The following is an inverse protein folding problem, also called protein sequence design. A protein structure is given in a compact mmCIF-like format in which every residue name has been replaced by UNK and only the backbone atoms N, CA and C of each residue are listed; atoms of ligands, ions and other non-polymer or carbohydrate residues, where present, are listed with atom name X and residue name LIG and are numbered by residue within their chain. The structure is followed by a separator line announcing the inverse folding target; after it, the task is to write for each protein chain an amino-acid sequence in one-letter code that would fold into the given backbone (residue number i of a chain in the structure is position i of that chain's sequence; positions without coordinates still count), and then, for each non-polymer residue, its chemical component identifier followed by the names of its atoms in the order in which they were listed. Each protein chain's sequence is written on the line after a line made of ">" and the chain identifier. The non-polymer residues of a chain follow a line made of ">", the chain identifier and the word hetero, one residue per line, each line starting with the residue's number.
data_IF_098648751233
#
_entry.id   IF_098648751233
#
_cell.length_a   1.000
_cell.length_b   1.000
_cell.length_c   1.000
_cell.angle_alpha   90.00
_cell.angle_beta   90.00
_cell.angle_gamma   90.00
#
_symmetry.space_group_name_H-M   'P 1'
#
loop_
_entity.id
_entity.type
_entity.pdbx_description
1 polymer ?
#
# COMPACT_ATOMS: atom_id res chain seq x y z
N UNK A 1 12.59 -14.23 -5.02
CA UNK A 1 12.81 -12.16 -4.91
C UNK A 1 13.88 -11.85 -4.44
N UNK A 2 14.77 -10.55 -5.13
CA UNK A 2 15.45 -10.56 -4.12
C UNK A 2 15.58 -9.55 -2.66
N UNK A 3 15.86 -9.47 -1.86
CA UNK A 3 15.13 -9.06 -0.60
C UNK A 3 15.25 -7.27 -0.38
N UNK A 4 15.90 -6.49 -0.99
CA UNK A 4 15.46 -5.07 -1.45
C UNK A 4 14.28 -4.93 -2.24
N UNK A 5 14.10 -6.39 -3.25
CA UNK A 5 12.68 -5.96 -3.87
C UNK A 5 11.36 -6.21 -3.13
N UNK A 6 10.72 -6.31 -1.90
CA UNK A 6 10.32 -6.19 -0.84
C UNK A 6 9.73 -5.09 -0.20
N UNK A 7 10.69 -3.93 -0.54
CA UNK A 7 10.36 -2.51 0.03
C UNK A 7 9.68 -1.70 -1.20
N UNK A 8 8.52 -1.19 -0.15
CA UNK A 8 8.16 0.09 -0.41
C UNK A 8 8.64 1.05 0.89
N UNK A 9 9.95 1.81 0.12
CA UNK A 9 10.52 3.17 0.81
C UNK A 9 9.49 4.06 1.08
N UNK A 10 9.14 4.43 2.70
CA UNK A 10 7.20 5.29 2.23
C UNK A 10 7.94 6.48 3.27
N UNK A 11 7.70 7.61 3.09
CA UNK A 11 7.13 8.31 3.71
C UNK A 11 5.97 9.54 3.51
N UNK A 12 4.94 8.94 4.46
CA UNK A 12 3.65 9.54 4.53
C UNK A 12 3.39 10.71 5.39
N UNK A 13 4.15 11.17 6.21
CA UNK A 13 4.10 12.19 6.93
C UNK A 13 3.51 13.77 6.66
N UNK A 14 2.49 14.04 7.15
CA UNK A 14 1.80 15.43 6.76
C UNK A 14 2.65 16.18 6.37
N UNK A 15 3.99 16.74 7.52
CA UNK A 15 5.01 17.71 7.37
C UNK A 15 5.97 16.89 6.37
N UNK A 16 6.07 16.32 6.00
CA UNK A 16 7.21 16.20 4.90
C UNK A 16 7.74 17.29 3.53
N UNK A 17 8.98 17.05 3.37
CA UNK A 17 9.16 18.41 2.60
C UNK A 17 9.67 17.61 1.04
N UNK A 18 9.74 18.80 0.39
CA UNK A 18 10.69 17.86 -0.96
C UNK A 18 12.00 17.46 -0.70
N UNK A 19 12.51 17.91 0.08
CA UNK A 19 14.19 16.96 0.48
C UNK A 19 13.92 16.32 0.85
N UNK A 20 13.21 15.77 1.96
CA UNK A 20 12.31 14.90 2.68
C UNK A 20 12.25 13.07 1.38
N UNK A 21 11.29 14.05 0.53
CA UNK A 21 11.08 13.00 -0.62
C UNK A 21 12.48 12.73 -1.82
N UNK A 22 12.97 13.81 -1.90
CA UNK A 22 14.14 13.88 -3.10
C UNK A 22 15.34 13.02 -2.21
N UNK A 23 15.78 12.95 -0.61
CA UNK A 23 16.48 11.66 0.01
C UNK A 23 15.71 10.52 0.16
N UNK A 24 14.39 10.25 -0.10
CA UNK A 24 13.54 8.83 0.07
C UNK A 24 13.71 8.64 -1.39
N UNK A 25 14.22 9.20 -2.39
CA UNK A 25 14.22 8.45 -3.74
C UNK A 25 15.48 8.08 -4.11
N UNK A 26 16.22 8.94 -3.78
CA UNK A 26 18.00 8.52 -3.16
C UNK A 26 18.22 7.79 -2.81
N UNK A 27 17.97 7.31 -1.55
CA UNK A 27 17.94 5.84 -1.07
C UNK A 27 17.49 4.61 -1.54
N UNK A 28 16.43 4.86 -2.11
CA UNK A 28 15.64 3.77 -2.98
C UNK A 28 16.55 3.58 -4.30
N UNK A 29 16.96 4.44 -4.88
CA UNK A 29 17.91 4.04 -6.48
C UNK A 29 19.24 3.68 -5.35
N UNK A 30 19.42 3.91 -4.55
CA UNK A 30 20.61 3.44 -4.01
C UNK A 30 20.73 1.55 -3.67
N UNK A 31 19.66 1.57 -2.73
CA UNK A 31 19.67 0.07 -2.76
C UNK A 31 18.28 -0.89 -3.73
N UNK A 32 18.21 0.05 -4.67
CA UNK A 32 17.24 -0.58 -5.88
C UNK A 32 15.82 -1.24 -5.41
N UNK A 33 15.18 -0.54 -4.75
CA UNK A 33 13.79 -0.95 -3.85
C UNK A 33 12.72 -1.24 -4.70
N UNK A 34 11.68 -1.95 -4.48
CA UNK A 34 10.68 -1.65 -5.38
C UNK A 34 9.73 -0.83 -5.90
N UNK A 35 9.74 0.30 -5.00
CA UNK A 35 9.35 1.77 -5.13
C UNK A 35 9.83 2.64 -3.50
N UNK A 36 8.97 3.53 -3.70
CA UNK A 36 8.85 4.81 -2.94
C UNK A 36 7.23 4.68 -2.72
N UNK A 37 6.71 5.23 -1.68
CA UNK A 37 5.25 5.69 -1.45
C UNK A 37 5.28 6.59 -0.59
N UNK A 38 4.83 7.54 -1.44
CA UNK A 38 4.32 9.47 -0.73
C UNK A 38 2.72 9.01 -0.87
N UNK A 39 2.64 10.67 -0.89
CA UNK A 39 1.57 11.37 -0.66
C UNK A 39 1.51 11.86 -1.86
N UNK A 40 -0.27 11.60 -2.38
CA UNK A 40 -0.23 12.48 -3.86
C UNK A 40 0.11 13.97 -4.31
N UNK A 41 1.12 14.91 -3.55
CA UNK A 41 0.86 15.56 -3.84
C UNK A 41 2.55 16.09 -4.75
N UNK A 42 3.06 14.63 -3.64
CA UNK A 42 4.43 14.65 -4.10
C UNK A 42 4.47 13.70 -5.81
N UNK A 43 3.99 13.23 -5.97
CA UNK A 43 3.60 11.90 -7.20
C UNK A 43 4.67 12.60 -8.46
N UNK A 44 4.40 13.68 -8.62
CA UNK A 44 4.81 14.19 -10.42
C UNK A 44 6.55 14.56 -9.62
N UNK A 45 6.90 14.79 -8.73
CA UNK A 45 8.48 15.32 -7.79
C UNK A 45 9.29 13.64 -7.81
N UNK A 46 8.32 13.03 -7.46
CA UNK A 46 8.64 11.72 -7.10
C UNK A 46 9.04 11.09 -8.14
N UNK A 47 8.52 11.28 -9.39
CA UNK A 47 8.57 10.42 -10.42
C UNK A 47 9.86 11.05 -11.17
N UNK A 48 9.76 12.03 -11.14
CA UNK A 48 11.22 13.07 -11.59
C UNK A 48 12.08 12.36 -10.83
N UNK A 49 12.39 12.38 -9.18
CA UNK A 49 13.72 12.11 -8.71
C UNK A 49 13.99 10.27 -9.56
N UNK A 50 12.97 9.78 -9.52
CA UNK A 50 13.15 8.40 -9.46
C UNK A 50 13.52 7.82 -11.17
N UNK A 51 13.71 9.58 -12.34
CA UNK A 51 14.21 8.87 -13.60
C UNK A 51 15.26 7.72 -13.62
N UNK A 52 15.43 7.31 -14.97
CA UNK A 52 17.09 6.80 -15.13
C UNK A 52 16.73 5.29 -14.06
N UNK A 53 16.17 5.19 -13.74
CA UNK A 53 16.04 3.94 -12.41
C UNK A 53 14.39 2.61 -12.63
N UNK A 54 14.73 1.98 -11.61
CA UNK A 54 13.62 0.80 -11.95
C UNK A 54 12.79 0.85 -10.79
N UNK A 55 13.22 1.47 -10.28
CA UNK A 55 12.24 2.17 -8.41
C UNK A 55 10.55 2.50 -8.99
N UNK A 56 9.75 1.95 -8.57
CA UNK A 56 8.02 2.47 -8.89
C UNK A 56 7.64 3.88 -7.75
N UNK A 57 7.11 4.81 -8.58
CA UNK A 57 6.27 5.81 -7.63
C UNK A 57 5.04 4.74 -6.88
N UNK A 58 4.68 5.13 -6.19
CA UNK A 58 3.59 4.29 -5.15
C UNK A 58 2.91 5.37 -4.80
N UNK A 59 1.68 5.99 -4.74
CA UNK A 59 0.88 6.93 -4.26
C UNK A 59 -0.05 6.36 -3.59
N UNK A 60 -0.40 6.81 -2.63
CA UNK A 60 -1.79 6.62 -1.36
C UNK A 60 -2.68 7.23 -1.53
N UNK A 61 -4.07 6.58 -2.07
CA UNK A 61 -5.46 7.19 -2.49
C UNK A 61 -6.64 6.96 -1.36
N UNK A 62 -7.06 8.01 -0.81
CA UNK A 62 -8.11 7.97 0.46
C UNK A 62 -7.99 7.98 1.27
N UNK A 63 -6.69 8.15 1.26
CA UNK A 63 -5.40 8.40 2.89
C UNK A 63 -5.28 9.70 3.80
N UNK A 64 -5.37 8.95 5.17
CA UNK A 64 -5.70 7.45 5.75
C UNK A 64 -6.93 7.20 6.00
N UNK A 65 -8.12 7.95 6.09
CA UNK A 65 -8.92 7.11 6.38
C UNK A 65 -9.90 6.45 4.99
N UNK A 66 -9.92 6.25 4.29
CA UNK A 66 -10.75 5.96 3.33
C UNK A 66 -12.06 6.22 3.21
N UNK A 67 -12.63 7.23 3.76
CA UNK A 67 -13.93 7.85 4.43
C UNK A 67 -14.29 9.11 3.08
N UNK A 68 -13.40 9.08 2.18
CA UNK A 68 -14.04 10.33 1.22
C UNK A 68 -14.99 9.56 0.17
N UNK A 69 -15.90 10.25 -0.26
CA UNK A 69 -16.68 9.77 -1.64
C UNK A 69 -16.00 9.25 -2.57
N UNK A 70 -16.65 7.65 -3.15
CA UNK A 70 -15.84 7.21 -3.97
C UNK A 70 -15.48 7.72 -5.50
N UNK A 71 -16.25 8.93 -5.97
CA UNK A 71 -15.86 9.95 -7.29
C UNK A 71 -14.49 10.22 -6.82
N UNK A 72 -14.37 11.14 -5.34
CA UNK A 72 -13.13 11.55 -5.40
C UNK A 72 -12.04 10.62 -5.04
N UNK A 73 -12.08 9.27 -4.83
CA UNK A 73 -10.67 8.54 -4.64
C UNK A 73 -10.97 8.23 -6.30
N UNK A 74 -11.72 7.97 -7.05
CA UNK A 74 -10.97 7.73 -8.29
C UNK A 74 -10.86 9.06 -8.86
N UNK A 75 -10.88 10.45 -8.76
CA UNK A 75 -10.57 11.52 -9.34
C UNK A 75 -8.77 11.54 -8.88
N UNK A 76 -9.00 11.28 -7.67
CA UNK A 76 -7.74 11.36 -6.93
C UNK A 76 -6.51 10.17 -7.76
N UNK A 77 -7.21 8.85 -8.02
CA UNK A 77 -6.42 8.34 -8.55
C UNK A 77 -6.16 8.75 -10.21
N UNK A 78 -7.36 9.14 -10.60
CA UNK A 78 -6.70 9.47 -12.09
C UNK A 78 -5.62 10.84 -12.37
N UNK A 79 -5.80 11.36 -11.53
CA UNK A 79 -4.67 12.94 -11.09
C UNK A 79 -3.14 12.06 -10.26
N UNK A 80 -3.42 10.98 -10.01
CA UNK A 80 -2.07 10.52 -9.46
C UNK A 80 -1.41 9.60 -10.88
N UNK A 81 -2.42 9.04 -11.46
CA UNK A 81 -1.89 8.08 -12.53
C UNK A 81 -1.69 9.18 -13.70
N UNK A 82 -1.68 10.27 -13.77
CA UNK A 82 -1.52 11.48 -14.74
C UNK A 82 -0.29 11.72 -14.38
N UNK A 83 -0.13 11.95 -13.25
CA UNK A 83 1.33 12.61 -12.53
C UNK A 83 2.51 11.58 -12.53
N UNK A 84 2.35 10.49 -13.11
CA UNK A 84 3.31 9.50 -13.27
C UNK A 84 3.21 8.26 -11.95
N UNK A 85 2.38 7.99 -11.00
CA UNK A 85 2.30 6.94 -10.30
C UNK A 85 2.26 5.32 -11.18
N UNK A 86 3.01 4.87 -10.32
CA UNK A 86 3.16 3.35 -11.25
C UNK A 86 2.49 2.21 -10.41
N UNK A 87 2.01 2.75 -8.97
CA UNK A 87 1.55 1.79 -8.12
C UNK A 87 0.36 2.90 -7.74
N UNK A 88 -0.87 2.24 -7.09
CA UNK A 88 -1.82 2.77 -6.39
C UNK A 88 -2.19 2.65 -5.21
N UNK A 89 -2.19 2.94 -3.48
CA UNK A 89 -2.16 2.22 -2.74
C UNK A 89 -3.58 3.13 -1.80
N UNK A 90 -5.19 2.44 -2.43
CA UNK A 90 -6.05 2.70 -1.76
C UNK A 90 -6.59 2.46 -0.37
N UNK A 91 -7.26 3.17 0.21
CA UNK A 91 -7.77 2.89 1.57
C UNK A 91 -9.24 2.84 1.46
N UNK A 92 -10.01 1.20 2.00
CA UNK A 92 -11.10 0.98 2.11
C UNK A 92 -12.27 1.60 2.61
N UNK A 93 -12.95 1.70 2.02
CA UNK A 93 -14.69 2.29 2.96
C UNK A 93 -14.78 1.57 4.37
N UNK A 94 -13.87 1.81 5.33
CA UNK A 94 -13.54 0.73 6.46
C UNK A 94 -15.63 0.54 6.80
N UNK A 95 -16.19 1.99 6.85
CA UNK A 95 -17.44 2.19 7.79
C UNK A 95 -18.81 1.56 6.70
N UNK A 96 -18.23 1.30 5.18
CA UNK A 96 -19.47 0.65 4.93
C UNK A 96 -19.17 -0.81 4.74
N UNK A 97 -17.65 -1.65 5.26
CA UNK A 97 -17.62 -2.81 5.35
C UNK A 97 -17.91 -3.28 6.72
N UNK A 98 -18.03 -2.66 7.27
CA UNK A 98 -18.32 -2.74 9.06
C UNK A 98 -19.76 -2.76 9.24
N UNK A 99 -20.72 -2.21 8.18
CA UNK A 99 -22.03 -1.87 8.22
C UNK A 99 -22.70 -3.12 7.14
N UNK A 100 -21.51 -3.91 6.40
CA UNK A 100 -22.46 -4.91 6.05
C UNK A 100 -22.47 -4.61 4.49
N UNK A 101 -22.42 -3.32 4.04
CA UNK A 101 -22.72 -2.67 3.07
C UNK A 101 -21.63 -3.31 1.60
N UNK A 102 -21.93 -4.34 1.59
CA UNK A 102 -20.35 -4.89 0.65
C UNK A 102 -20.50 -4.58 -0.88
N UNK A 103 -21.63 -4.57 -1.74
CA UNK A 103 -22.09 -3.94 -2.80
C UNK A 103 -21.43 -2.62 -3.14
N UNK A 104 -21.77 -1.70 -1.99
CA UNK A 104 -21.31 -0.20 -2.23
C UNK A 104 -19.39 0.09 -1.61
N UNK A 105 -19.16 -0.86 -0.62
CA UNK A 105 -17.70 -1.12 -0.49
C UNK A 105 -16.95 -1.83 -1.86
N UNK A 106 -17.44 -3.09 -2.74
CA UNK A 106 -17.09 -3.17 -4.09
C UNK A 106 -16.99 -2.22 -4.67
N UNK A 107 -18.05 -1.19 -5.30
CA UNK A 107 -18.15 -0.41 -6.27
C UNK A 107 -16.98 0.63 -6.07
N UNK A 108 -16.35 1.23 -4.12
CA UNK A 108 -15.70 1.83 -4.28
C UNK A 108 -14.03 1.33 -4.87
N UNK A 109 -13.85 -0.02 -4.54
CA UNK A 109 -12.67 -0.52 -4.77
C UNK A 109 -12.85 -0.45 -6.58
N UNK A 110 -13.65 -0.77 -7.09
CA UNK A 110 -13.49 -1.25 -8.70
C UNK A 110 -13.60 0.14 -8.72
N UNK A 111 -14.38 1.79 -8.28
CA UNK A 111 -14.20 2.73 -9.25
C UNK A 111 -12.51 3.10 -9.24
N UNK A 112 -11.98 3.19 -8.08
CA UNK A 112 -10.64 2.92 -8.05
C UNK A 112 -9.53 2.09 -9.09
N UNK A 113 -10.03 0.46 -9.25
CA UNK A 113 -9.85 0.01 -10.21
C UNK A 113 -9.09 0.32 -11.79
N UNK A 114 -10.94 1.03 -12.28
CA UNK A 114 -10.90 1.29 -13.38
C UNK A 114 -10.04 2.60 -13.08
N UNK A 115 -10.02 3.91 -12.45
CA UNK A 115 -9.18 4.87 -12.64
C UNK A 115 -7.69 4.55 -12.56
N UNK A 116 -7.04 2.89 -12.23
CA UNK A 116 -5.72 3.00 -12.64
C UNK A 116 -5.17 2.55 -13.59
N UNK A 117 -6.25 2.53 -15.06
CA UNK A 117 -5.72 2.36 -15.67
C UNK A 117 -4.03 1.51 -16.24
N UNK A 118 -4.75 0.42 -15.69
CA UNK A 118 -4.15 -0.90 -16.28
C UNK A 118 -2.48 -0.74 -14.70
N UNK A 119 -2.75 0.39 -13.76
CA UNK A 119 -1.58 -0.10 -13.00
C UNK A 119 -1.69 -0.88 -11.45
N UNK A 120 -0.45 -1.03 -10.48
CA UNK A 120 -1.11 -1.74 -10.03
C UNK A 120 -2.17 -1.22 -8.81
N UNK A 121 -2.79 -1.65 -8.16
CA UNK A 121 -3.40 -1.33 -7.32
C UNK A 121 -3.37 -2.30 -6.02
N UNK A 122 -3.03 -1.49 -4.77
CA UNK A 122 -3.31 -2.21 -3.57
C UNK A 122 -4.43 -1.51 -2.71
N UNK A 123 -5.36 -2.38 -2.13
CA UNK A 123 -6.08 -2.15 -1.07
C UNK A 123 -6.05 -2.33 0.36
N UNK A 124 -6.09 -1.36 1.03
CA UNK A 124 -5.43 -1.12 2.26
C UNK A 124 -6.82 -1.16 3.38
N UNK A 125 -7.02 -2.43 4.59
CA UNK A 125 -8.16 -2.96 4.91
C UNK A 125 -7.67 -1.58 6.53
N UNK A 126 -7.02 -1.38 6.61
CA UNK A 126 -6.73 -1.27 8.38
C UNK A 126 -7.14 -2.19 9.21
N UNK A 127 -6.15 -3.30 9.17
CA UNK A 127 -7.04 -4.77 10.02
C UNK A 127 -7.00 -4.20 11.30
N UNK A 128 -6.99 -3.02 11.90
CA UNK A 128 -6.98 -2.72 13.08
C UNK A 128 -8.33 -2.53 13.49
N UNK A 129 -8.93 -2.29 13.05
CA UNK A 129 -10.36 -1.66 13.03
C UNK A 129 -11.57 -3.05 12.50
N UNK A 130 -10.77 -4.05 12.29
CA UNK A 130 -11.64 -5.27 11.84
C UNK A 130 -11.61 -6.61 12.47
N UNK A 131 -12.95 -7.16 12.62
CA UNK A 131 -13.20 -8.92 12.56
C UNK A 131 -11.93 -9.32 11.64
N UNK A 132 -11.99 -10.82 11.81
CA UNK A 132 -11.28 -11.91 11.10
C UNK A 132 -12.08 -12.14 9.68
N UNK A 133 -13.52 -12.04 9.61
CA UNK A 133 -14.19 -12.03 8.93
C UNK A 133 -14.28 -10.73 8.24
N UNK A 134 -14.15 -9.61 8.88
CA UNK A 134 -14.87 -8.51 7.63
C UNK A 134 -13.51 -8.39 7.09
N UNK A 135 -12.15 -8.97 7.74
CA UNK A 135 -10.28 -9.04 6.59
C UNK A 135 -11.14 -9.91 5.56
N UNK A 136 -11.51 -11.29 5.96
CA UNK A 136 -11.83 -12.31 5.00
C UNK A 136 -13.03 -11.59 3.91
N UNK A 137 -14.12 -10.84 4.26
CA UNK A 137 -14.91 -10.47 3.21
C UNK A 137 -13.88 -9.27 1.95
N UNK A 138 -12.82 -8.40 2.82
CA UNK A 138 -12.31 -7.58 2.31
C UNK A 138 -11.39 -7.85 1.36
N UNK A 139 -10.81 -9.47 1.38
CA UNK A 139 -9.99 -9.91 0.57
C UNK A 139 -10.94 -10.47 -0.48
N UNK A 140 -12.32 -10.60 -0.36
CA UNK A 140 -13.14 -11.34 -1.22
C UNK A 140 -13.59 -10.45 -2.41
N UNK A 141 -13.71 -9.22 -1.57
CA UNK A 141 -13.99 -7.61 -2.69
C UNK A 141 -12.86 -7.80 -3.62
N UNK A 142 -12.30 -7.12 -2.58
CA UNK A 142 -10.49 -6.96 -3.28
C UNK A 142 -10.45 -7.69 -5.02
N UNK A 143 -10.17 -8.88 -4.55
CA UNK A 143 -10.03 -10.14 -5.89
C UNK A 143 -11.34 -10.14 -6.56
N UNK A 144 -12.27 -9.71 -6.18
CA UNK A 144 -13.61 -9.68 -7.34
C UNK A 144 -13.25 -8.25 -7.75
N UNK A 145 -12.77 -7.15 -7.23
CA UNK A 145 -12.46 -5.78 -8.47
C UNK A 145 -11.34 -6.14 -9.08
N UNK A 146 -10.46 -7.29 -8.80
CA UNK A 146 -9.06 -7.29 -9.68
C UNK A 146 -7.98 -6.29 -8.99
N UNK A 147 -8.01 -6.33 -7.72
CA UNK A 147 -6.80 -5.61 -7.09
C UNK A 147 -5.70 -6.33 -7.44
N UNK A 148 -4.87 -5.88 -7.35
CA UNK A 148 -3.17 -6.50 -7.60
C UNK A 148 -2.33 -6.98 -5.61
N UNK A 149 -2.65 -5.60 -5.13
CA UNK A 149 -2.79 -6.54 -3.39
C UNK A 149 -3.68 -6.08 -2.59
N UNK A 150 -3.93 -6.87 -1.70
CA UNK A 150 -4.35 -6.36 -0.12
C UNK A 150 -2.86 -5.97 0.54
N UNK A 151 -3.40 -4.80 1.23
CA UNK A 151 -2.51 -4.69 1.87
C UNK A 151 -2.97 -4.55 3.73
N UNK A 152 -2.62 -4.18 4.47
CA UNK A 152 -3.06 -4.38 5.89
C UNK A 152 -3.16 -3.39 6.88
N UNK A 153 -2.25 -2.05 6.43
CA UNK A 153 -2.13 -1.34 7.61
C UNK A 153 -2.02 0.19 6.90
N UNK A 154 -2.26 1.52 7.20
CA UNK A 154 -2.06 2.73 6.74
C UNK A 154 -1.02 3.09 7.55
N UNK A 155 -0.51 2.58 9.00
CA UNK A 155 0.65 3.23 9.87
C UNK A 155 -0.08 4.31 10.68
N UNK A 156 -1.58 4.98 10.61
CA UNK A 156 -1.79 6.10 11.05
C UNK A 156 -3.45 5.54 11.76
N UNK A 157 -3.19 4.67 12.39
CA UNK A 157 -4.14 4.18 13.26
C UNK A 157 -3.28 3.30 14.40
N UNK A 158 -4.73 2.85 15.47
CA UNK A 158 -3.84 1.78 16.43
C UNK A 158 -3.14 1.27 16.54
N UNK A 159 -2.74 0.16 15.71
CA UNK A 159 -2.31 -0.84 14.98
C UNK A 159 -1.91 -0.82 13.79
N UNK A 160 -0.55 -1.79 13.77
CA UNK A 160 -0.06 -2.53 12.13
C UNK A 160 -0.11 -3.58 11.69
N UNK A 161 0.31 -4.53 10.86
CA UNK A 161 0.98 -5.69 9.95
C UNK A 161 0.90 -6.34 11.93
N UNK A 162 0.46 -7.69 11.44
CA UNK A 162 0.18 -8.84 12.41
C UNK A 162 1.09 -10.16 11.43
N UNK A 163 1.59 -11.29 12.15
CA UNK A 163 1.93 -12.37 11.22
C UNK A 163 0.57 -12.76 10.87
N UNK A 164 -0.74 -12.74 12.32
CA UNK A 164 -1.75 -13.76 12.06
C UNK A 164 -2.74 -12.75 10.71
N UNK A 165 -2.40 -11.72 10.88
CA UNK A 165 -3.49 -10.98 9.66
C UNK A 165 -2.89 -11.31 8.20
N UNK A 166 -1.62 -11.47 8.00
CA UNK A 166 -0.69 -11.58 6.70
C UNK A 166 -1.24 -13.26 6.66
N UNK A 167 -1.00 -14.17 7.33
CA UNK A 167 -1.35 -15.52 6.91
C UNK A 167 -2.49 -15.22 6.72
N UNK A 168 -3.80 -14.99 7.37
CA UNK A 168 -4.75 -14.88 6.84
C UNK A 168 -5.34 -14.03 5.51
N UNK A 169 -4.56 -12.87 5.46
CA UNK A 169 -5.04 -12.59 3.86
C UNK A 169 -4.31 -13.38 3.29
N UNK A 170 -3.26 -13.77 3.42
CA UNK A 170 -2.53 -14.94 2.52
C UNK A 170 -3.51 -15.91 1.71
N UNK A 171 -4.54 -16.93 2.79
CA UNK A 171 -4.75 -17.61 2.94
C UNK A 171 -5.91 -17.71 1.79
N UNK A 172 -7.09 -16.30 2.13
CA UNK A 172 -7.99 -15.40 1.39
C UNK A 172 -7.83 -15.07 0.22
N UNK A 173 -7.01 -14.64 -0.40
CA UNK A 173 -6.56 -13.88 -1.66
C UNK A 173 -6.57 -15.11 -2.32
N UNK A 174 -6.24 -16.44 -2.33
CA UNK A 174 -6.67 -17.61 -3.41
C UNK A 174 -4.99 -17.54 -4.59
N UNK A 175 -4.21 -16.75 -4.04
CA UNK A 175 -3.22 -16.79 -5.38
C UNK A 175 -3.51 -15.61 -6.29
N UNK A 176 -4.56 -15.17 -6.21
CA UNK A 176 -5.23 -14.21 -7.46
C UNK A 176 -4.83 -12.65 -6.77
N UNK A 177 -4.66 -12.57 -5.67
CA UNK A 177 -3.85 -11.15 -5.29
C UNK A 177 -2.60 -11.15 -4.47
N UNK A 178 -2.03 -10.63 -4.32
CA UNK A 178 -0.64 -10.64 -2.65
C UNK A 178 -0.69 -10.00 -1.81
N UNK A 179 0.03 -9.77 -1.05
CA UNK A 179 -0.55 -9.09 -0.22
C UNK A 179 0.99 -8.40 0.49
N UNK A 180 0.48 -6.69 1.35
CA UNK A 180 1.56 -5.77 1.68
C UNK A 180 1.39 -6.19 3.04
N UNK A 181 2.39 -6.18 3.50
CA UNK A 181 1.94 -5.79 5.19
C UNK A 181 2.94 -4.69 5.22
N UNK A 182 2.44 -3.60 6.08
CA UNK A 182 2.41 -2.25 6.45
C UNK A 182 2.18 -1.75 7.62
N UNK A 183 3.05 -0.50 8.48
CA UNK A 183 2.19 -0.50 9.68
C UNK A 183 3.68 -1.13 10.54
N UNK A 184 4.34 -0.75 11.44
CA UNK A 184 5.66 -1.32 12.53
C UNK A 184 6.61 -2.17 12.12
N UNK A 185 6.21 -2.21 10.66
CA UNK A 185 7.16 -3.06 10.06
C UNK A 185 8.85 -2.77 10.37
N UNK A 186 9.95 -3.03 10.82
CA UNK A 186 11.07 -3.32 11.49
C UNK A 186 12.09 -4.23 11.32
N UNK A 187 13.67 -4.42 11.59
CA UNK A 187 14.42 -5.68 11.70
C UNK A 187 14.01 -6.82 12.08
N UNK A 188 13.57 -6.73 13.23
CA UNK A 188 13.44 -8.13 14.02
C UNK A 188 11.86 -8.39 13.60
N UNK A 189 10.92 -8.40 12.95
CA UNK A 189 9.69 -8.82 12.58
C UNK A 189 9.55 -8.76 10.89
N UNK A 190 10.47 -8.49 10.19
CA UNK A 190 10.68 -8.26 8.67
C UNK A 190 10.74 -9.75 7.83
N UNK A 191 11.42 -11.10 8.47
CA UNK A 191 11.67 -11.85 8.41
C UNK A 191 10.07 -13.11 8.25
N UNK A 192 9.79 -12.85 9.82
CA UNK A 192 8.31 -13.05 10.27
C UNK A 192 7.03 -13.12 9.29
N UNK A 193 7.29 -11.57 8.79
CA UNK A 193 6.33 -11.02 7.22
C UNK A 193 6.23 -11.74 6.81
N UNK A 194 7.27 -11.86 5.35
CA UNK A 194 7.51 -12.71 4.61
C UNK A 194 7.76 -14.40 4.50
N UNK A 195 7.60 -14.71 5.83
CA UNK A 195 7.54 -15.98 6.06
C UNK A 195 6.12 -16.58 6.06
N UNK A 196 5.18 -15.48 6.31
CA UNK A 196 3.72 -15.14 6.85
C UNK A 196 3.38 -14.99 5.87
N UNK A 197 3.49 -14.87 4.82
CA UNK A 197 3.40 -14.57 2.75
C UNK A 197 3.23 -13.38 2.47
N UNK A 198 4.10 -12.32 2.90
CA UNK A 198 4.05 -11.13 3.04
C UNK A 198 5.01 -10.65 1.00
N UNK A 199 4.25 -10.39 0.55
CA UNK A 199 4.71 -10.42 -0.93
C UNK A 199 5.48 -8.95 -1.25
N UNK A 200 5.03 -8.10 -0.41
CA UNK A 200 6.03 -6.34 -0.25
C UNK A 200 5.78 -6.03 1.13
N UNK A 201 6.75 -4.82 1.35
CA UNK A 201 6.39 -4.82 2.99
C UNK A 201 6.66 -2.79 2.55
N UNK A 202 5.67 -2.13 3.66
CA UNK A 202 5.49 -0.79 3.74
C UNK A 202 5.92 -0.18 4.66
N UNK A 203 7.09 0.23 4.29
CA UNK A 203 8.07 0.62 5.72
C UNK A 203 9.42 2.08 5.93
N UNK A 204 9.29 3.10 6.95
CA UNK A 204 9.78 3.54 6.62
C UNK A 204 11.46 3.59 7.30
N UNK A 205 11.49 2.60 7.79
CA UNK A 205 12.78 1.86 8.08
C UNK A 205 13.54 1.01 7.56
N UNK A 206 13.39 0.93 6.25
CA UNK A 206 14.17 0.30 5.38
C UNK A 206 15.23 0.28 5.33
N UNK A 207 15.95 1.61 5.65
CA UNK A 207 17.75 1.89 5.34
C UNK A 207 18.31 1.05 6.51
N UNK A 208 17.54 1.16 7.75
CA UNK A 208 17.95 0.52 9.16
C UNK A 208 17.55 -0.87 9.03
N UNK A 209 16.50 -1.65 8.46
CA UNK A 209 16.61 -3.20 8.22
C UNK A 209 17.75 -3.29 7.02
N UNK A 210 18.23 -2.83 6.13
CA UNK A 210 19.52 -3.03 5.00
C UNK A 210 20.49 -3.40 5.77
N UNK A 211 20.99 -1.98 6.43
CA UNK A 211 21.85 -2.15 7.24
C UNK A 211 22.53 -3.02 8.76
N UNK A 212 21.46 -3.52 8.97
CA UNK A 212 21.12 -4.12 10.39
C UNK A 212 21.25 -6.31 9.56
N UNK A 213 21.62 -6.35 8.18
CA UNK A 213 21.65 -7.43 7.57
C UNK A 213 23.36 -6.80 7.10
N UNK A 214 24.11 -6.78 7.24
CA UNK A 214 25.21 -6.32 6.74
C UNK A 214 26.36 -7.05 7.55
#
# INVERSE_FOLDING_TARGET
>A
MKFNKYFDHTNLKPEATKDDIRTLCEEAKKYDFASVCVNGMYTAFAKECLSGSNVKTCVVVGFPLGAMNTDVKAYETKKAVKDGADEIDMVIPVGLLKAGEYDAAYEDIKAVRDACEGKVLKVIFENCLLTDEEKIKACELSVKAGADYVKTSTGFSTGGATISDVALMKAHVEGKCKVKAAGGIRDYNTAAMIDAGADRLGTSATIKIMEGRQ
#
